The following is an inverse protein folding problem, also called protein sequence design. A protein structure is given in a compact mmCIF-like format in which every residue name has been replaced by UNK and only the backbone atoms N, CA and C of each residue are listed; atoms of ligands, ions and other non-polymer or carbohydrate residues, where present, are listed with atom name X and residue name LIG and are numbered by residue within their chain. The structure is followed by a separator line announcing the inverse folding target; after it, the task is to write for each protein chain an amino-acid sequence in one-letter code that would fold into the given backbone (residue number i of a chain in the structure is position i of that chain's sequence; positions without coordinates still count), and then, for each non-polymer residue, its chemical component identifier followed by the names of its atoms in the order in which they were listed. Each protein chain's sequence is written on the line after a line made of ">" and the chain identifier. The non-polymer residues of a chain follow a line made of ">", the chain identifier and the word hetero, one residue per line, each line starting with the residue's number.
data_IF_867168307944
#
_entry.id   IF_867168307944
#
_cell.length_a   1.000
_cell.length_b   1.000
_cell.length_c   1.000
_cell.angle_alpha   90.00
_cell.angle_beta   90.00
_cell.angle_gamma   90.00
#
_symmetry.space_group_name_H-M   'P 1'
#
loop_
_entity.id
_entity.type
_entity.pdbx_description
1 polymer ?
#
# COMPACT_ATOMS: atom_id res chain seq x y z
N UNK A 1 2.73 -0.56 -24.40
CA UNK A 1 1.73 0.78 -24.05
C UNK A 1 2.49 1.64 -23.27
N UNK A 2 2.53 2.88 -23.52
CA UNK A 2 3.51 3.61 -22.94
C UNK A 2 3.13 3.99 -21.06
N UNK A 3 4.05 4.29 -20.32
CA UNK A 3 3.96 4.13 -19.13
C UNK A 3 3.41 5.73 -19.08
N UNK A 4 2.75 6.49 -18.00
CA UNK A 4 2.41 7.42 -17.83
C UNK A 4 3.78 8.72 -17.00
N UNK A 5 3.90 9.58 -18.00
CA UNK A 5 5.09 10.84 -17.49
C UNK A 5 5.27 11.70 -16.90
N UNK A 6 5.35 11.42 -16.11
CA UNK A 6 5.81 13.33 -14.95
C UNK A 6 5.76 14.23 -14.82
N UNK A 7 5.02 15.47 -14.90
CA UNK A 7 5.28 16.85 -15.26
C UNK A 7 6.57 17.33 -15.70
N UNK A 8 7.39 16.63 -15.83
CA UNK A 8 8.81 17.08 -15.43
C UNK A 8 8.97 16.49 -16.98
N UNK A 9 8.61 15.76 -17.70
CA UNK A 9 8.81 15.38 -19.05
C UNK A 9 10.21 14.01 -19.03
N UNK A 10 10.66 13.85 -17.47
CA UNK A 10 11.64 12.59 -17.40
C UNK A 10 10.77 11.02 -17.33
N UNK A 11 11.11 10.41 -18.19
CA UNK A 11 10.53 8.28 -18.34
C UNK A 11 11.55 7.71 -16.74
N UNK A 12 10.57 6.97 -16.18
CA UNK A 12 11.59 6.23 -15.15
C UNK A 12 11.99 5.27 -15.61
N UNK A 13 13.09 5.18 -15.85
CA UNK A 13 13.94 4.41 -16.66
C UNK A 13 15.39 4.35 -16.33
N UNK A 14 16.37 3.16 -16.54
CA UNK A 14 17.65 3.03 -15.85
C UNK A 14 18.75 4.02 -15.86
N UNK A 15 18.42 5.39 -16.52
CA UNK A 15 19.34 5.96 -17.16
C UNK A 15 20.00 7.22 -16.05
N UNK A 16 19.20 7.33 -15.39
CA UNK A 16 19.72 9.00 -14.01
C UNK A 16 20.79 8.35 -13.43
N UNK A 17 22.22 8.60 -13.79
CA UNK A 17 23.24 7.98 -13.49
C UNK A 17 23.91 8.89 -12.06
N UNK A 18 23.56 8.29 -11.05
CA UNK A 18 24.02 9.09 -9.59
C UNK A 18 22.79 9.16 -8.98
N UNK A 19 22.72 8.49 -7.73
CA UNK A 19 21.82 8.60 -7.13
C UNK A 19 22.09 9.67 -5.73
N UNK A 20 21.45 10.23 -5.56
CA UNK A 20 21.34 11.28 -4.61
C UNK A 20 20.13 11.40 -3.86
N UNK A 21 20.10 10.80 -2.99
CA UNK A 21 18.97 11.14 -1.93
C UNK A 21 17.77 12.57 -1.73
N UNK A 22 18.75 13.33 -2.68
CA UNK A 22 18.57 14.56 -3.09
C UNK A 22 18.61 15.03 -4.33
N UNK A 23 17.60 15.42 -5.23
CA UNK A 23 17.87 15.78 -6.76
C UNK A 23 19.47 16.72 -6.87
N UNK A 24 19.85 16.88 -8.29
CA UNK A 24 20.86 17.95 -8.65
C UNK A 24 20.20 19.25 -8.11
N UNK A 25 21.44 19.96 -7.68
CA UNK A 25 20.66 21.44 -6.73
C UNK A 25 19.72 21.10 -5.27
N UNK A 26 19.77 20.16 -4.77
CA UNK A 26 19.50 20.00 -3.39
C UNK A 26 20.16 19.67 -2.33
N UNK A 27 21.72 19.82 -2.54
CA UNK A 27 22.77 19.38 -1.70
C UNK A 27 22.54 20.21 -0.24
N UNK A 28 21.82 21.23 -0.21
CA UNK A 28 21.71 22.06 0.98
C UNK A 28 21.22 21.46 1.98
N UNK A 29 19.64 19.94 1.28
CA UNK A 29 19.35 19.89 2.03
C UNK A 29 19.96 18.22 2.90
N UNK A 30 21.07 17.85 2.57
CA UNK A 30 21.86 17.09 3.30
C UNK A 30 21.84 17.60 4.80
N UNK A 31 22.45 16.37 5.58
CA UNK A 31 21.97 16.71 7.23
C UNK A 31 23.71 17.20 7.44
N UNK A 32 23.55 18.26 8.01
CA UNK A 32 24.87 19.41 8.41
C UNK A 32 25.36 19.22 9.85
N UNK A 33 25.34 17.86 10.03
CA UNK A 33 26.33 17.09 11.21
C UNK A 33 27.36 16.87 10.51
N UNK A 34 28.19 17.69 10.64
CA UNK A 34 29.95 17.25 10.19
C UNK A 34 30.56 16.50 11.29
N UNK A 35 29.83 15.91 12.34
CA UNK A 35 30.42 14.73 12.92
C UNK A 35 29.63 13.54 12.34
N UNK A 36 29.07 13.43 11.54
CA UNK A 36 28.56 12.00 11.02
C UNK A 36 29.95 11.04 10.22
N UNK A 37 30.58 10.55 11.05
CA UNK A 37 31.43 9.42 10.71
C UNK A 37 29.99 8.23 9.99
N UNK A 38 28.97 7.89 9.88
CA UNK A 38 28.68 6.95 9.12
C UNK A 38 29.17 6.98 7.52
N UNK A 39 29.35 5.55 7.03
CA UNK A 39 29.77 5.73 5.52
C UNK A 39 28.98 5.95 4.81
N UNK A 40 29.02 6.60 3.81
CA UNK A 40 28.83 7.24 2.45
C UNK A 40 27.69 6.35 2.68
N UNK A 41 26.51 6.45 2.64
CA UNK A 41 25.39 5.74 1.65
C UNK A 41 25.73 5.45 0.13
N UNK A 42 25.64 3.49 0.01
CA UNK A 42 25.86 3.61 -1.47
C UNK A 42 25.77 3.96 -2.43
N UNK A 43 25.13 3.85 -3.66
CA UNK A 43 24.63 4.57 -4.26
C UNK A 43 22.68 3.73 -4.00
N UNK A 44 22.10 4.91 -4.35
CA UNK A 44 20.20 4.16 -3.92
C UNK A 44 20.07 2.80 -4.88
N UNK A 45 20.16 1.96 -3.84
CA UNK A 45 20.05 0.47 -4.13
C UNK A 45 18.73 0.30 -4.52
N UNK A 46 17.50 1.13 -4.84
CA UNK A 46 16.17 0.71 -5.15
C UNK A 46 15.90 0.83 -6.64
N UNK A 47 17.08 1.53 -7.35
CA UNK A 47 17.17 1.14 -8.80
C UNK A 47 17.68 0.36 -9.54
N UNK A 48 18.06 -0.74 -8.43
CA UNK A 48 19.01 -1.96 -8.74
C UNK A 48 17.99 -3.12 -9.68
N UNK A 49 18.50 -4.01 -10.23
CA UNK A 49 17.75 -5.22 -10.62
C UNK A 49 17.04 -5.65 -10.17
N UNK A 50 16.87 -5.88 -8.84
CA UNK A 50 16.60 -7.39 -7.49
C UNK A 50 14.87 -5.98 -7.33
N UNK A 51 15.50 -4.35 -7.04
CA UNK A 51 14.23 -3.51 -6.74
C UNK A 51 12.86 -3.54 -7.42
N UNK A 52 13.55 -3.11 -9.04
CA UNK A 52 13.04 -3.35 -10.15
C UNK A 52 11.56 -4.43 -10.10
N UNK A 53 12.51 -5.86 -10.29
CA UNK A 53 11.66 -6.21 -10.24
C UNK A 53 10.66 -7.03 -8.76
N UNK A 54 10.76 -6.62 -7.33
CA UNK A 54 9.96 -6.25 -6.62
C UNK A 54 8.89 -5.50 -6.89
N UNK A 55 9.38 -4.59 -7.40
CA UNK A 55 8.70 -2.92 -7.15
C UNK A 55 7.42 -3.08 -8.33
N UNK A 56 7.83 -4.08 -9.49
CA UNK A 56 6.97 -4.74 -10.94
C UNK A 56 5.67 -5.44 -9.75
N UNK A 57 6.12 -6.79 -9.49
CA UNK A 57 5.54 -7.85 -8.78
C UNK A 57 4.66 -6.87 -7.71
N UNK A 58 5.17 -5.68 -6.94
CA UNK A 58 4.17 -5.00 -5.76
C UNK A 58 3.44 -4.58 -6.55
N UNK A 59 3.49 -3.87 -7.57
CA UNK A 59 2.46 -3.38 -8.67
C UNK A 59 1.23 -3.92 -8.88
N UNK A 60 1.43 -5.30 -9.60
CA UNK A 60 0.85 -5.37 -10.23
C UNK A 60 -0.25 -6.61 -8.91
N UNK A 61 0.20 -7.43 -7.95
CA UNK A 61 -0.59 -7.69 -6.45
C UNK A 61 -1.07 -6.74 -5.89
N UNK A 62 -0.64 -5.36 -5.63
CA UNK A 62 -1.56 -4.11 -5.11
C UNK A 62 -2.54 -3.85 -6.02
N UNK A 63 -2.39 -3.64 -7.17
CA UNK A 63 -3.53 -3.59 -8.37
C UNK A 63 -5.07 -4.52 -8.40
N UNK A 64 -4.25 -5.74 -8.10
CA UNK A 64 -5.17 -7.07 -7.48
C UNK A 64 -5.96 -6.74 -6.86
N UNK A 65 -5.40 -6.38 -5.42
CA UNK A 65 -6.24 -5.81 -4.32
C UNK A 65 -6.90 -4.80 -3.41
N UNK A 66 -5.78 -3.76 -3.96
CA UNK A 66 -6.63 -2.64 -3.88
C UNK A 66 -7.65 -1.79 -4.89
N UNK A 67 -7.15 -2.43 -6.73
CA UNK A 67 -7.99 -2.19 -7.26
C UNK A 67 -7.13 -0.98 -8.37
N UNK A 68 -7.20 -1.01 -9.29
CA UNK A 68 -6.60 -0.31 -10.75
C UNK A 68 -6.67 1.73 -10.36
N UNK A 69 -7.89 1.50 -10.24
CA UNK A 69 -8.31 3.14 -9.79
C UNK A 69 -7.58 3.79 -8.52
N UNK A 70 -7.50 3.10 -7.37
CA UNK A 70 -6.92 3.27 -6.50
C UNK A 70 -5.42 3.45 -6.70
N UNK A 71 -5.07 2.72 -7.25
CA UNK A 71 -3.19 2.66 -7.00
C UNK A 71 -3.30 3.56 -7.95
N UNK A 72 -3.57 3.99 -9.22
CA UNK A 72 -3.02 5.23 -9.82
C UNK A 72 -3.71 6.14 -8.97
N UNK A 73 -4.96 6.87 -8.88
CA UNK A 73 -5.21 7.88 -7.58
C UNK A 73 -3.56 7.84 -6.51
N UNK A 74 -3.41 6.79 -5.96
CA UNK A 74 -2.53 6.61 -4.85
C UNK A 74 -0.94 7.21 -5.03
N UNK A 75 -0.72 6.51 -6.70
CA UNK A 75 0.79 7.24 -7.07
C UNK A 75 0.30 8.34 -7.84
N UNK A 76 -0.62 9.04 -8.16
CA UNK A 76 -0.92 10.62 -8.22
C UNK A 76 -0.27 11.45 -6.87
N UNK A 77 -0.87 11.21 -6.21
CA UNK A 77 -1.40 11.55 -4.75
C UNK A 77 0.26 11.63 -4.17
N UNK A 78 0.90 10.62 -4.62
CA UNK A 78 2.14 10.64 -3.71
C UNK A 78 3.16 10.37 -4.21
N UNK A 79 3.33 11.43 -5.24
CA UNK A 79 4.46 11.52 -6.41
C UNK A 79 5.19 12.14 -6.12
N UNK A 80 5.32 13.08 -4.78
CA UNK A 80 6.64 14.15 -3.93
C UNK A 80 7.78 13.16 -3.71
N UNK A 81 8.97 13.78 -3.92
CA UNK A 81 10.26 13.09 -3.53
C UNK A 81 10.09 12.66 -2.24
N UNK A 82 9.46 13.60 -1.54
CA UNK A 82 9.23 13.52 0.07
C UNK A 82 8.37 11.65 0.27
N UNK A 83 7.58 11.74 -0.42
CA UNK A 83 6.95 10.63 -0.23
C UNK A 83 7.46 9.36 -1.36
N UNK A 84 7.92 9.77 -1.88
CA UNK A 84 8.27 8.49 -3.30
C UNK A 84 8.88 7.40 -2.36
N UNK A 85 10.08 7.60 -1.47
CA UNK A 85 10.72 6.02 -1.14
C UNK A 85 9.44 5.40 0.21
N UNK A 86 8.95 5.74 0.58
CA UNK A 86 7.91 5.34 1.06
C UNK A 86 6.62 4.54 0.45
N UNK A 87 6.38 5.32 -0.80
CA UNK A 87 5.71 4.11 -1.83
C UNK A 87 6.45 2.88 -2.15
N UNK A 88 7.65 3.63 -2.57
CA UNK A 88 8.26 2.64 -2.99
C UNK A 88 8.28 1.73 -2.33
N UNK A 89 9.22 1.69 -0.99
CA UNK A 89 9.41 0.61 0.11
C UNK A 89 7.94 0.30 0.52
N UNK A 90 6.75 1.00 0.45
CA UNK A 90 5.48 -0.08 0.37
C UNK A 90 5.20 -1.21 -0.08
N UNK A 91 5.41 -0.77 -1.91
CA UNK A 91 5.29 -1.53 -2.84
C UNK A 91 6.36 -2.89 -3.06
N UNK A 92 7.15 -2.63 -2.90
CA UNK A 92 8.12 -3.70 -2.73
C UNK A 92 8.23 -4.81 -1.51
N UNK A 93 8.35 -3.92 -0.34
CA UNK A 93 8.30 -4.99 0.82
C UNK A 93 6.59 -5.59 1.37
N UNK A 94 5.71 -4.95 1.56
CA UNK A 94 4.22 -5.45 1.55
C UNK A 94 3.96 -6.20 0.30
N UNK A 95 3.48 -5.75 -0.65
CA UNK A 95 3.27 -6.32 -2.01
C UNK A 95 4.36 -7.24 -3.18
N UNK A 96 5.08 -7.14 -2.68
CA UNK A 96 6.13 -7.31 -4.04
C UNK A 96 6.25 -8.93 -2.30
N UNK A 97 6.63 -9.08 -1.60
CA UNK A 97 7.16 -9.95 -0.72
C UNK A 97 6.37 -11.04 0.25
N UNK A 98 5.21 -10.23 0.70
CA UNK A 98 4.42 -11.00 2.14
C UNK A 98 3.31 -11.38 0.89
N UNK A 99 2.79 -10.45 0.18
CA UNK A 99 1.19 -10.75 -0.77
C UNK A 99 1.33 -11.61 -1.10
N UNK A 100 2.42 -12.04 -1.86
CA UNK A 100 3.01 -12.66 -3.18
C UNK A 100 3.63 -14.49 -2.76
N UNK A 101 3.91 -14.52 -0.94
CA UNK A 101 4.18 -16.13 -0.66
C UNK A 101 2.87 -16.65 -0.94
N UNK A 102 3.28 -18.38 -0.74
CA UNK A 102 2.60 -19.51 -0.69
C UNK A 102 2.00 -19.60 1.10
N UNK A 103 1.18 -20.19 1.03
CA UNK A 103 0.35 -20.82 2.68
C UNK A 103 -0.84 -20.11 2.63
N UNK A 104 -0.89 -19.00 2.78
CA UNK A 104 -2.08 -18.26 2.98
C UNK A 104 -3.36 -17.29 1.20
N UNK A 105 -4.16 -18.06 1.34
CA UNK A 105 -4.87 -17.56 0.06
C UNK A 105 -5.03 -15.58 0.14
N UNK A 106 -5.09 -15.09 -0.29
CA UNK A 106 -5.35 -13.76 -0.54
C UNK A 106 -6.47 -13.35 0.18
N UNK A 107 -7.62 -14.01 0.08
CA UNK A 107 -9.12 -13.66 1.41
C UNK A 107 -8.51 -14.05 2.61
N UNK A 108 -7.57 -15.10 2.95
CA UNK A 108 -7.18 -15.30 4.52
C UNK A 108 -6.44 -14.34 4.91
N UNK A 109 -5.34 -13.43 4.66
CA UNK A 109 -4.46 -12.62 4.01
C UNK A 109 -5.32 -11.11 4.35
N UNK A 110 -6.51 -11.31 3.87
CA UNK A 110 -6.83 -9.81 3.49
C UNK A 110 -7.98 -9.33 4.81
N UNK A 111 -8.56 -10.97 5.50
CA UNK A 111 -9.55 -10.88 6.83
C UNK A 111 -8.22 -10.49 8.23
N UNK A 112 -7.43 -11.20 7.99
CA UNK A 112 -6.04 -10.61 8.78
C UNK A 112 -5.41 -9.16 8.87
N UNK A 113 -5.74 -8.68 7.96
CA UNK A 113 -5.36 -7.69 7.39
C UNK A 113 -6.47 -6.33 8.17
N UNK A 114 -7.83 -6.70 7.53
CA UNK A 114 -9.07 -6.34 8.75
C UNK A 114 -9.52 -6.03 10.43
N UNK A 115 -8.39 -7.33 10.37
CA UNK A 115 -8.07 -7.63 11.89
C UNK A 115 -7.25 -6.65 12.88
N UNK A 116 -5.75 -6.59 11.92
CA UNK A 116 -5.00 -5.59 12.62
C UNK A 116 -5.47 -4.77 12.31
N UNK A 117 -5.89 -3.84 10.95
CA UNK A 117 -6.16 -2.40 11.12
C UNK A 117 -7.47 -2.08 12.56
N UNK A 118 -8.53 -2.92 12.45
CA UNK A 118 -9.01 -3.02 13.76
C UNK A 118 -7.88 -2.76 14.83
N UNK A 119 -7.51 -3.32 15.16
CA UNK A 119 -6.23 -3.34 16.44
C UNK A 119 -5.44 -2.24 16.40
N UNK A 120 -5.42 -1.57 15.40
CA UNK A 120 -4.82 -0.59 15.19
C UNK A 120 -5.42 1.01 15.22
N UNK A 121 -6.47 0.73 14.99
CA UNK A 121 -7.07 1.92 14.77
C UNK A 121 -6.71 2.96 13.61
N UNK A 122 -7.04 2.05 12.31
CA UNK A 122 -6.62 2.51 10.87
C UNK A 122 -7.55 2.53 9.99
N UNK A 123 -8.42 3.67 10.69
CA UNK A 123 -10.22 3.03 9.98
C UNK A 123 -10.03 4.00 8.13
N UNK A 124 -9.38 4.79 8.03
CA UNK A 124 -9.21 4.77 6.48
C UNK A 124 -8.45 3.62 5.79
N UNK A 125 -7.54 3.04 6.15
CA UNK A 125 -7.11 2.06 5.62
C UNK A 125 -7.77 0.71 5.42
N UNK A 126 -8.97 0.62 6.82
CA UNK A 126 -9.41 -0.40 7.36
C UNK A 126 -10.80 -0.40 6.06
N UNK A 127 -10.91 1.03 5.63
CA UNK A 127 -11.73 0.77 4.28
C UNK A 127 -11.59 0.69 3.43
N UNK A 128 -10.37 0.78 2.63
CA UNK A 128 -9.50 0.41 1.47
C UNK A 128 -9.33 -0.74 1.73
N UNK A 129 -8.91 -1.68 2.86
CA UNK A 129 -8.85 -3.07 2.58
C UNK A 129 -10.16 -3.75 2.87
N UNK A 130 -11.26 -3.47 3.27
CA UNK A 130 -12.61 -3.87 3.03
C UNK A 130 -12.95 -4.42 1.85
N UNK A 131 -12.63 -3.46 0.74
CA UNK A 131 -12.62 -3.43 -0.51
C UNK A 131 -11.86 -4.64 -1.35
N UNK A 132 -10.54 -4.47 -0.75
CA UNK A 132 -9.64 -5.74 -1.00
C UNK A 132 -9.97 -6.87 -0.43
N UNK A 133 -10.70 -7.17 0.58
CA UNK A 133 -10.96 -8.19 1.33
C UNK A 133 -12.20 -8.75 0.18
N UNK A 134 -12.83 -8.19 -0.37
CA UNK A 134 -14.46 -8.79 -1.35
C UNK A 134 -13.70 -8.99 -2.59
N UNK A 135 -12.48 -8.32 -3.26
CA UNK A 135 -12.50 -8.66 -4.48
C UNK A 135 -11.21 -10.14 -4.10
N UNK A 136 -10.58 -9.91 -2.88
CA UNK A 136 -9.80 -10.97 -2.91
C UNK A 136 -11.01 -12.22 -2.76
N UNK A 137 -12.56 -12.46 -2.90
CA UNK A 137 -12.94 -13.45 -2.59
C UNK A 137 -13.89 -13.60 -1.11
N UNK A 138 -13.54 -12.71 -0.38
CA UNK A 138 -14.23 -12.69 1.11
C UNK A 138 -15.18 -12.05 0.93
N UNK A 139 -16.46 -12.93 1.47
CA UNK A 139 -17.89 -13.20 1.82
C UNK A 139 -18.23 -11.74 2.70
N UNK A 140 -19.51 -10.94 2.84
CA UNK A 140 -19.72 -10.22 3.87
C UNK A 140 -19.82 -11.28 4.89
N UNK A 141 -20.05 -12.34 5.02
CA UNK A 141 -20.30 -12.95 6.34
C UNK A 141 -19.26 -12.97 7.23
N UNK A 142 -18.06 -13.45 6.31
CA UNK A 142 -16.51 -13.98 6.87
C UNK A 142 -15.79 -12.43 7.05
N UNK A 143 -16.19 -11.36 6.71
CA UNK A 143 -15.65 -9.76 7.02
C UNK A 143 -16.92 -9.56 8.32
N UNK A 144 -17.79 -10.27 8.82
CA UNK A 144 -18.64 -9.70 9.77
C UNK A 144 -17.67 -10.61 10.69
N UNK A 145 -17.40 -11.57 10.61
CA UNK A 145 -17.19 -12.61 11.55
C UNK A 145 -15.80 -12.30 11.94
N UNK A 146 -14.99 -11.73 10.91
CA UNK A 146 -13.34 -11.62 11.43
C UNK A 146 -13.25 -10.33 12.61
N UNK A 147 -14.45 -9.02 12.17
CA UNK A 147 -14.91 -8.07 12.64
C UNK A 147 -15.55 -8.28 14.22
N UNK A 148 -16.29 -8.84 14.64
CA UNK A 148 -16.55 -9.80 15.77
C UNK A 148 -15.47 -9.83 16.79
N UNK A 149 -14.47 -10.88 15.84
CA UNK A 149 -13.57 -11.42 16.92
C UNK A 149 -12.65 -10.45 16.93
N UNK A 150 -12.35 -9.51 16.23
CA UNK A 150 -11.30 -8.56 16.49
C UNK A 150 -11.70 -7.57 18.06
N UNK A 151 -13.19 -7.69 17.66
CA UNK A 151 -14.38 -6.75 18.56
C UNK A 151 -13.74 -7.17 20.17
N UNK A 152 -14.17 -8.58 20.29
CA UNK A 152 -13.68 -9.18 21.60
C UNK A 152 -12.40 -9.26 22.18
N UNK A 153 -11.69 -8.88 21.33
CA UNK A 153 -9.97 -8.88 21.64
C UNK A 153 -9.39 -7.12 21.72
N UNK A 154 -10.08 -6.45 21.26
CA UNK A 154 -9.20 -5.18 20.88
C UNK A 154 -10.44 -4.27 21.62
N UNK A 155 -11.40 -5.03 21.97
CA UNK A 155 -12.62 -3.98 22.75
C UNK A 155 -14.01 -3.53 21.51
N UNK A 156 -14.93 -3.19 22.35
CA UNK A 156 -15.95 -2.88 21.64
C UNK A 156 -16.09 -1.19 20.90
N UNK A 157 -15.15 -0.43 21.39
CA UNK A 157 -15.06 0.61 20.76
C UNK A 157 -14.54 0.51 19.41
N UNK A 158 -13.29 -0.14 19.25
CA UNK A 158 -12.32 -0.29 18.11
C UNK A 158 -13.61 -0.89 17.02
N UNK A 159 -14.05 -2.26 17.83
CA UNK A 159 -15.52 -3.15 17.19
C UNK A 159 -16.28 -2.13 16.73
N UNK A 160 -17.29 -1.16 17.37
CA UNK A 160 -17.88 -0.43 16.83
C UNK A 160 -17.66 0.66 15.14
N UNK A 161 -16.07 0.96 15.68
CA UNK A 161 -16.13 1.50 14.22
C UNK A 161 -15.79 0.98 13.21
N UNK A 162 -14.98 -0.19 12.96
CA UNK A 162 -15.05 -1.07 12.23
C UNK A 162 -15.73 -1.72 11.84
N UNK A 163 -17.38 -1.71 12.33
CA UNK A 163 -18.47 -2.15 11.94
C UNK A 163 -19.15 -0.73 10.88
N UNK A 164 -19.35 0.89 11.51
CA UNK A 164 -19.63 1.29 10.58
C UNK A 164 -18.86 1.57 9.64
N UNK A 165 -17.67 1.61 9.78
CA UNK A 165 -16.33 1.88 8.56
C UNK A 165 -16.55 0.59 7.07
N UNK A 166 -16.59 -0.97 7.66
CA UNK A 166 -16.97 -1.72 6.86
C UNK A 166 -18.24 -1.54 6.23
N UNK A 167 -19.37 -1.45 6.96
CA UNK A 167 -21.05 -0.96 6.24
C UNK A 167 -21.42 -0.12 5.09
N UNK A 168 -20.55 0.86 5.67
CA UNK A 168 -20.64 1.85 4.71
C UNK A 168 -19.44 1.84 3.27
N UNK A 169 -18.55 1.03 3.36
CA UNK A 169 -18.08 0.38 2.26
C UNK A 169 -18.67 -0.55 1.23
N UNK A 170 -19.31 -1.43 1.95
CA UNK A 170 -20.10 -2.27 1.43
C UNK A 170 -21.19 -1.94 1.33
N UNK A 171 -21.54 -0.87 1.82
CA UNK A 171 -23.20 -0.67 1.09
C UNK A 171 -22.24 0.12 -0.28
N UNK A 172 -21.49 1.01 -0.20
CA UNK A 172 -21.24 1.70 -1.50
C UNK A 172 -20.69 1.28 -2.76
N UNK A 173 -20.27 0.09 -2.36
CA UNK A 173 -19.81 -1.45 -3.52
C UNK A 173 -20.59 -1.94 -3.89
N UNK A 174 -21.53 -2.02 -3.03
CA UNK A 174 -23.36 -2.76 -3.47
C UNK A 174 -23.98 -1.55 -4.80
N UNK A 175 -23.56 -0.45 -4.32
CA UNK A 175 -24.33 0.75 -5.31
C UNK A 175 -23.55 0.73 -6.11
N UNK A 176 -22.84 0.31 -6.57
CA UNK A 176 -22.15 0.37 -7.93
C UNK A 176 -21.82 -1.03 -8.94
N UNK A 177 -22.64 -1.82 -7.84
CA UNK A 177 -22.69 -3.00 -8.16
C UNK A 177 -21.63 -4.36 -8.42
N UNK A 178 -20.45 -4.01 -7.25
CA UNK A 178 -19.58 -4.79 -7.10
C UNK A 178 -19.49 -5.81 -6.58
N UNK A 179 -20.58 -5.71 -5.41
CA UNK A 179 -21.01 -6.92 -4.66
C UNK A 179 -22.29 -7.04 -4.18
N UNK A 180 -23.17 -7.73 -4.15
CA UNK A 180 -24.63 -7.77 -3.49
C UNK A 180 -24.20 -8.37 -2.06
N UNK A 181 -25.42 -7.01 -1.40
CA UNK A 181 -25.46 -7.44 -0.12
C UNK A 181 -25.79 -8.64 0.85
N UNK A 182 -25.77 -9.15 1.39
CA UNK A 182 -26.88 -10.39 2.43
C UNK A 182 -27.50 -10.07 3.25
#
# INVERSE_FOLDING_TARGET
>A
MSLPTNPAGGSYGPDSGAPNLYPPGHEHLRPTNTDDKSPSLAPNNMDTPLHKTLYAQGLEMRKKVVGEDYVANSLSKNSSDFTRPLVQFATESAWGTIWTRPGLSLRDRSLLNLVMLTALGKWIELGTHVRGAVRNGATEVEIREALLQASAYCGMPAGMEAFRVADRVLNEMAEKGEMVRG
#
